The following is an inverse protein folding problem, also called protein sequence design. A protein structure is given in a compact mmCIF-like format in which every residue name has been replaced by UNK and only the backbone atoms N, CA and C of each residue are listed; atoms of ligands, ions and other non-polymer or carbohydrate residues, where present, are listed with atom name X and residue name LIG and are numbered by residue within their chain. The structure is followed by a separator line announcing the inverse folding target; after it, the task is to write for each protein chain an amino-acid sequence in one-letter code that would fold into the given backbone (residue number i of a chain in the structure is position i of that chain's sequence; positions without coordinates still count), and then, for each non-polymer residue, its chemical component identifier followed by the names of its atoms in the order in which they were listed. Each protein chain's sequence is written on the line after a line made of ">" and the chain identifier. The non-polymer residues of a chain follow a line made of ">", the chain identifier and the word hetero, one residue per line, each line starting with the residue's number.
data_IF_629914836416
#
_entry.id   IF_629914836416
#
_cell.length_a   1.000
_cell.length_b   1.000
_cell.length_c   1.000
_cell.angle_alpha   90.00
_cell.angle_beta   90.00
_cell.angle_gamma   90.00
#
_symmetry.space_group_name_H-M   'P 1'
#
loop_
_entity.id
_entity.type
_entity.pdbx_description
1 polymer ?
#
# COMPACT_ATOMS: atom_id res chain seq x y z
N UNK A 1 11.65 12.66 14.63
CA UNK A 1 12.38 11.71 12.98
C UNK A 1 11.25 10.92 12.68
N UNK A 2 11.36 10.99 11.15
CA UNK A 2 9.96 9.48 10.70
C UNK A 2 11.27 8.44 11.04
N UNK A 3 11.24 6.85 10.51
CA UNK A 3 11.80 5.76 10.62
C UNK A 3 12.64 5.38 10.02
N UNK A 4 12.77 6.56 8.36
CA UNK A 4 13.32 6.47 7.53
C UNK A 4 14.81 6.98 7.90
N UNK A 5 14.48 8.41 8.96
CA UNK A 5 15.80 8.91 9.62
C UNK A 5 16.18 8.29 10.70
N UNK A 6 15.58 7.20 10.97
CA UNK A 6 15.99 6.45 12.74
C UNK A 6 16.72 4.94 12.42
N UNK A 7 17.01 4.46 11.12
CA UNK A 7 17.34 3.81 10.37
C UNK A 7 19.14 4.00 10.51
N UNK A 8 19.58 3.86 11.67
CA UNK A 8 20.61 4.23 12.28
C UNK A 8 21.93 3.37 11.61
N UNK A 9 21.24 2.51 10.97
CA UNK A 9 22.24 1.72 9.76
C UNK A 9 21.47 1.57 8.35
N UNK A 10 22.71 1.45 7.48
CA UNK A 10 21.60 1.98 5.97
C UNK A 10 21.54 0.52 5.46
N UNK A 11 20.33 0.03 4.61
CA UNK A 11 20.03 -0.96 4.67
C UNK A 11 20.76 -1.38 3.02
N UNK A 12 20.99 -2.58 2.64
CA UNK A 12 21.71 -2.81 1.49
C UNK A 12 21.02 -3.05 -0.10
N UNK A 13 21.48 -2.54 -1.07
CA UNK A 13 20.85 -2.75 -2.03
C UNK A 13 20.29 -3.85 -2.58
N UNK A 14 21.42 -4.86 -2.66
CA UNK A 14 21.40 -6.07 -2.57
C UNK A 14 20.23 -6.78 -1.96
N UNK A 15 20.24 -6.13 -0.95
CA UNK A 15 18.48 -6.93 -0.31
C UNK A 15 17.21 -6.17 -0.20
N UNK A 16 16.58 -5.18 -0.92
CA UNK A 16 16.06 -4.38 -1.28
C UNK A 16 15.65 -4.27 -2.89
N UNK A 17 16.42 -5.16 -3.60
CA UNK A 17 16.36 -5.74 -4.89
C UNK A 17 16.71 -6.78 -5.32
N UNK A 18 16.73 -7.51 -4.42
CA UNK A 18 17.10 -9.23 -4.52
C UNK A 18 15.86 -9.70 -5.56
N UNK A 19 16.67 -10.52 -6.58
CA UNK A 19 15.31 -11.28 -7.32
C UNK A 19 14.83 -10.02 -8.22
N UNK A 20 14.92 -9.00 -8.20
CA UNK A 20 14.31 -8.01 -8.81
C UNK A 20 15.55 -7.53 -10.01
N UNK A 21 16.48 -7.30 -10.10
CA UNK A 21 17.48 -6.83 -10.78
C UNK A 21 18.63 -6.86 -10.77
N UNK A 22 19.54 -7.23 -11.66
CA UNK A 22 21.46 -7.40 -11.89
C UNK A 22 22.10 -6.38 -10.70
N UNK A 23 22.50 -6.38 -9.58
CA UNK A 23 22.75 -5.55 -8.88
C UNK A 23 24.40 -5.10 -8.86
N UNK A 24 25.04 -6.27 -9.65
CA UNK A 24 26.47 -6.21 -10.41
C UNK A 24 26.98 -5.88 -8.67
N UNK A 25 28.00 -4.83 -9.05
CA UNK A 25 28.77 -4.48 -7.59
C UNK A 25 28.32 -3.42 -6.38
N UNK A 26 27.32 -3.38 -6.95
CA UNK A 26 26.52 -2.35 -5.72
C UNK A 26 25.83 -2.67 -4.55
N UNK A 27 26.11 -4.22 -4.59
CA UNK A 27 24.75 -4.99 -3.75
C UNK A 27 24.91 -4.98 -2.47
N UNK A 28 26.76 -4.42 -2.37
CA UNK A 28 27.13 -3.86 -0.72
C UNK A 28 26.74 -2.71 -0.57
N UNK A 29 26.60 -1.44 -1.20
CA UNK A 29 25.93 -0.28 -1.33
C UNK A 29 25.11 -0.47 -0.19
N UNK A 30 24.60 0.67 1.15
CA UNK A 30 23.63 1.11 1.77
C UNK A 30 23.31 2.45 1.37
N UNK A 31 21.41 2.14 1.28
CA UNK A 31 20.78 3.11 1.56
C UNK A 31 20.38 3.92 2.80
N UNK A 32 20.02 5.29 3.20
CA UNK A 32 19.18 5.19 3.89
C UNK A 32 18.00 5.66 4.59
N UNK A 33 17.85 6.17 2.97
CA UNK A 33 16.27 6.39 2.81
C UNK A 33 15.62 5.86 1.83
N UNK A 34 14.51 6.04 1.33
CA UNK A 34 14.01 5.63 -0.07
C UNK A 34 12.74 6.51 -0.54
N UNK A 35 12.73 7.21 -1.95
CA UNK A 35 11.48 8.66 -2.05
C UNK A 35 11.46 8.03 -3.76
N UNK A 36 10.10 8.29 -3.76
CA UNK A 36 9.48 8.40 -5.62
C UNK A 36 9.47 9.45 -6.06
N UNK A 37 9.91 10.87 -4.99
CA UNK A 37 9.96 12.20 -5.48
C UNK A 37 11.40 12.84 -5.59
N UNK A 38 11.36 13.11 -6.54
CA UNK A 38 13.05 14.06 -5.97
C UNK A 38 13.42 15.07 -5.33
N UNK A 39 12.15 15.67 -4.93
CA UNK A 39 12.43 17.01 -4.63
C UNK A 39 12.25 16.41 -3.35
N UNK A 40 12.23 14.91 -2.63
CA UNK A 40 12.37 14.85 -1.26
C UNK A 40 13.97 13.69 -0.94
N UNK A 41 14.75 14.05 -2.40
CA UNK A 41 16.20 12.71 -2.38
C UNK A 41 17.35 13.45 -1.05
N UNK A 42 17.82 12.73 -0.91
CA UNK A 42 18.74 13.42 0.49
C UNK A 42 19.99 12.31 0.09
N UNK A 43 20.72 12.78 1.01
CA UNK A 43 22.32 11.96 0.83
C UNK A 43 21.91 10.74 1.57
N UNK A 44 22.74 9.76 0.26
CA UNK A 44 22.24 8.48 0.53
C UNK A 44 21.03 7.75 0.33
N UNK A 45 19.97 8.85 -0.16
CA UNK A 45 19.09 7.77 -0.59
C UNK A 45 18.70 6.88 -2.26
N UNK A 46 17.99 6.16 -1.54
CA UNK A 46 17.31 5.18 -3.10
C UNK A 46 16.74 6.01 -3.47
N UNK A 47 16.36 6.33 -5.23
CA UNK A 47 15.54 7.40 -6.07
C UNK A 47 14.61 6.32 -6.85
N UNK A 48 13.54 5.96 -6.61
CA UNK A 48 12.84 5.10 -7.59
C UNK A 48 12.18 6.00 -8.73
N UNK A 49 13.00 5.87 -9.91
CA UNK A 49 12.28 6.78 -10.82
C UNK A 49 11.72 5.71 -11.86
N UNK A 50 9.91 5.31 -11.20
CA UNK A 50 8.59 4.60 -12.24
C UNK A 50 8.30 5.35 -13.08
N UNK A 51 8.08 4.51 -14.10
CA UNK A 51 7.35 5.28 -15.56
C UNK A 51 5.50 5.67 -14.69
N UNK A 52 5.80 7.41 -14.85
CA UNK A 52 4.70 7.51 -14.21
C UNK A 52 3.69 8.04 -15.62
N UNK A 53 2.18 8.57 -15.41
CA UNK A 53 1.19 8.58 -16.20
C UNK A 53 1.19 9.80 -17.06
N UNK A 54 2.29 10.63 -16.35
CA UNK A 54 2.60 12.12 -16.98
C UNK A 54 3.92 12.30 -17.73
N UNK A 55 5.11 11.96 -16.89
CA UNK A 55 6.37 11.82 -17.03
C UNK A 55 6.93 10.89 -16.66
N UNK A 56 7.88 9.87 -17.08
CA UNK A 56 9.20 9.24 -16.53
C UNK A 56 9.79 9.78 -15.27
N UNK A 57 9.86 9.07 -14.07
CA UNK A 57 11.04 9.60 -13.12
C UNK A 57 12.58 10.09 -13.20
N UNK A 58 12.65 9.32 -14.33
CA UNK A 58 13.95 9.53 -15.10
C UNK A 58 14.01 11.14 -15.41
N UNK A 59 13.27 11.33 -15.98
CA UNK A 59 13.24 13.16 -16.42
C UNK A 59 13.48 13.82 -15.18
N UNK A 60 13.57 13.59 -13.99
CA UNK A 60 14.22 14.19 -12.78
C UNK A 60 15.16 13.51 -12.63
N UNK A 61 16.68 12.97 -13.25
CA UNK A 61 17.62 12.06 -12.58
C UNK A 61 18.59 13.15 -11.79
N UNK A 62 18.80 14.52 -12.66
CA UNK A 62 19.72 15.40 -12.39
C UNK A 62 19.10 16.05 -10.84
N UNK A 63 17.79 16.48 -10.85
CA UNK A 63 18.10 16.81 -9.83
C UNK A 63 17.91 15.91 -8.56
N UNK A 64 18.04 14.30 -8.65
CA UNK A 64 18.07 13.61 -7.74
C UNK A 64 19.47 13.36 -7.06
N UNK A 65 20.42 13.28 -8.74
CA UNK A 65 22.12 13.18 -8.40
C UNK A 65 22.44 14.66 -7.59
N UNK A 66 21.79 15.48 -8.05
CA UNK A 66 22.23 16.47 -7.21
C UNK A 66 21.49 16.71 -5.72
N UNK A 67 20.74 16.16 -5.12
CA UNK A 67 20.46 15.60 -3.84
C UNK A 67 20.84 15.15 -3.33
N UNK A 68 21.96 14.45 -3.81
CA UNK A 68 22.49 13.11 -2.93
C UNK A 68 22.15 11.76 -2.83
N UNK A 69 21.55 11.38 -4.19
CA UNK A 69 20.96 10.06 -4.31
C UNK A 69 22.19 9.13 -4.46
N UNK A 70 22.19 7.83 -3.76
CA UNK A 70 23.58 6.77 -3.78
C UNK A 70 23.15 6.16 -4.95
N UNK A 71 21.76 5.83 -4.68
CA UNK A 71 21.33 4.83 -5.86
C UNK A 71 20.13 5.20 -6.81
N UNK A 72 19.74 5.41 -7.88
CA UNK A 72 18.55 5.11 -8.81
C UNK A 72 17.95 3.82 -9.38
N UNK A 73 17.16 3.37 -8.83
CA UNK A 73 16.22 2.02 -9.59
C UNK A 73 15.19 3.02 -10.50
N UNK A 74 15.37 2.71 -11.65
CA UNK A 74 14.40 3.09 -12.65
C UNK A 74 13.98 2.03 -13.77
N UNK A 75 12.44 2.39 -13.94
CA UNK A 75 11.59 1.58 -15.05
C UNK A 75 12.07 2.10 -16.34
N UNK A 76 12.52 0.58 -16.64
CA UNK A 76 12.69 0.68 -18.54
C UNK A 76 11.16 0.75 -19.35
N UNK A 77 11.44 1.71 -20.29
CA UNK A 77 10.08 1.85 -21.24
C UNK A 77 10.39 2.27 -22.71
N UNK A 78 9.89 2.62 -23.50
CA UNK A 78 10.46 2.76 -24.85
C UNK A 78 11.33 3.51 -25.00
N UNK A 79 10.99 4.54 -24.52
CA UNK A 79 12.30 6.00 -24.25
C UNK A 79 13.47 5.63 -23.27
N UNK A 80 12.92 5.19 -22.10
CA UNK A 80 14.24 5.06 -21.52
C UNK A 80 14.87 3.40 -21.57
N UNK A 81 15.96 3.36 -22.36
CA UNK A 81 16.64 1.94 -22.38
C UNK A 81 18.18 2.29 -21.49
N UNK A 82 18.31 0.46 -21.25
CA UNK A 82 19.82 0.84 -20.67
C UNK A 82 20.83 1.07 -21.92
N UNK A 83 20.80 0.56 -23.21
CA UNK A 83 21.73 1.77 -24.10
C UNK A 83 21.84 3.01 -23.64
N UNK A 84 20.54 3.89 -23.69
CA UNK A 84 20.50 5.12 -23.82
C UNK A 84 20.59 5.76 -22.83
N UNK A 85 20.86 4.94 -21.16
CA UNK A 85 21.44 5.67 -20.47
C UNK A 85 23.01 5.00 -20.02
N UNK A 86 23.65 4.39 -20.90
CA UNK A 86 24.87 3.69 -20.99
C UNK A 86 25.71 4.60 -20.91
N UNK A 87 25.43 5.58 -21.51
CA UNK A 87 26.32 6.79 -22.22
C UNK A 87 26.40 8.05 -21.30
N UNK A 88 25.56 8.13 -20.57
CA UNK A 88 25.15 8.93 -19.56
C UNK A 88 26.09 9.44 -18.40
N UNK A 89 26.61 10.76 -18.49
CA UNK A 89 28.18 10.92 -17.29
C UNK A 89 27.45 11.08 -16.28
N UNK A 90 27.39 9.38 -15.06
CA UNK A 90 27.18 9.90 -13.83
C UNK A 90 28.04 9.99 -13.22
N UNK A 91 28.39 10.59 -12.26
CA UNK A 91 28.92 10.55 -10.33
C UNK A 91 29.49 9.18 -10.51
N UNK A 92 30.85 8.48 -10.31
CA UNK A 92 31.44 7.44 -10.35
C UNK A 92 30.62 6.48 -8.98
N UNK A 93 30.12 7.32 -8.09
CA UNK A 93 29.37 6.83 -7.17
C UNK A 93 28.17 6.49 -7.18
N UNK A 94 27.04 6.49 -8.05
CA UNK A 94 26.00 6.42 -8.09
C UNK A 94 25.60 4.89 -8.41
N UNK A 95 25.27 3.92 -8.33
CA UNK A 95 24.12 3.15 -9.23
C UNK A 95 23.27 3.36 -9.87
N UNK A 96 22.71 3.41 -10.62
CA UNK A 96 21.72 3.22 -11.92
C UNK A 96 21.30 1.76 -12.40
N UNK A 97 20.43 1.60 -11.80
CA UNK A 97 19.66 -0.16 -11.88
C UNK A 97 18.19 -0.64 -12.31
N UNK A 98 18.20 -0.80 -13.79
CA UNK A 98 17.09 -0.84 -14.26
C UNK A 98 16.33 -2.09 -13.74
N UNK A 99 14.68 -1.78 -13.53
CA UNK A 99 13.70 -2.80 -12.65
C UNK A 99 12.76 -2.53 -13.48
N UNK A 100 12.52 -3.85 -14.16
CA UNK A 100 11.26 -4.02 -14.93
C UNK A 100 9.93 -4.06 -14.13
N UNK A 101 8.89 -3.27 -14.61
CA UNK A 101 7.66 -3.00 -13.47
C UNK A 101 8.17 -2.48 -12.53
N UNK A 102 8.84 -1.29 -12.45
CA UNK A 102 9.25 -0.91 -10.95
C UNK A 102 8.16 -0.41 -10.33
N UNK A 103 6.93 0.34 -11.08
CA UNK A 103 6.13 0.74 -10.17
C UNK A 103 5.11 0.10 -9.63
N UNK A 104 5.17 -0.98 -9.68
CA UNK A 104 4.41 -1.95 -9.40
C UNK A 104 5.59 -3.16 -8.64
N UNK A 105 6.41 -2.73 -7.96
CA UNK A 105 7.18 -3.71 -7.42
C UNK A 105 7.48 -2.60 -6.12
N UNK A 106 7.33 -1.25 -6.28
CA UNK A 106 7.33 -0.26 -5.35
C UNK A 106 7.04 -0.52 -3.73
N UNK A 107 5.65 -1.12 -3.96
CA UNK A 107 5.36 -1.73 -2.24
C UNK A 107 6.32 -2.95 -1.48
N UNK A 108 6.81 -3.47 -2.58
CA UNK A 108 7.43 -4.67 -1.87
C UNK A 108 9.25 -4.45 -1.48
N UNK A 109 9.28 -3.34 -2.48
CA UNK A 109 10.92 -2.53 -1.77
C UNK A 109 10.92 -1.63 -1.24
N UNK A 110 9.83 -1.17 -0.62
CA UNK A 110 9.97 -0.32 0.65
C UNK A 110 9.06 -1.60 1.82
N UNK A 111 8.53 -2.19 1.34
CA UNK A 111 8.58 -3.65 2.57
C UNK A 111 9.61 -3.77 3.11
N UNK A 112 10.78 -4.27 2.10
CA UNK A 112 12.12 -4.55 2.29
C UNK A 112 12.93 -3.63 3.36
N UNK A 113 12.56 -2.31 2.82
CA UNK A 113 13.51 -1.38 3.33
C UNK A 113 12.65 -0.85 5.22
N UNK A 114 11.90 -0.95 5.29
CA UNK A 114 11.17 -0.74 6.62
C UNK A 114 10.89 -1.98 7.04
N UNK A 115 11.52 -3.14 6.94
CA UNK A 115 11.13 -4.21 7.45
C UNK A 115 10.11 -5.02 7.45
N UNK A 116 9.42 -5.10 7.01
CA UNK A 116 7.50 -5.50 6.61
C UNK A 116 6.80 -5.05 7.80
N UNK A 117 6.79 -3.90 8.15
CA UNK A 117 6.31 -3.53 9.57
C UNK A 117 4.81 -3.66 9.67
N UNK A 118 4.03 -4.00 9.05
CA UNK A 118 2.88 -4.70 9.15
C UNK A 118 2.60 -6.26 9.30
N UNK A 119 3.56 -7.03 9.47
CA UNK A 119 3.37 -8.53 10.26
C UNK A 119 3.45 -8.14 11.73
N UNK A 120 3.62 -6.99 12.23
CA UNK A 120 3.67 -7.32 13.65
C UNK A 120 2.59 -6.58 14.27
N UNK A 121 1.32 -6.54 13.36
CA UNK A 121 0.18 -5.63 13.90
C UNK A 121 -0.78 -6.14 13.10
N UNK A 122 -1.91 -6.06 13.77
CA UNK A 122 -3.21 -6.26 12.93
C UNK A 122 -3.70 -5.63 12.15
N UNK A 123 -3.46 -5.94 10.42
CA UNK A 123 -3.92 -5.16 9.49
C UNK A 123 -5.35 -5.01 9.06
N UNK A 124 -6.23 -4.05 8.78
CA UNK A 124 -7.48 -4.50 8.76
C UNK A 124 -7.54 -3.48 7.49
N UNK A 125 -8.15 -3.64 6.15
CA UNK A 125 -8.43 -2.95 4.75
C UNK A 125 -9.89 -2.78 4.58
N UNK A 126 -9.66 -1.25 4.54
CA UNK A 126 -11.45 -0.89 4.03
C UNK A 126 -11.94 -0.91 3.29
N UNK A 127 -12.14 -1.28 2.11
CA UNK A 127 -12.81 -0.86 0.65
C UNK A 127 -14.27 -0.91 0.24
N UNK A 128 -14.72 0.09 -0.64
CA UNK A 128 -16.12 0.15 -1.23
C UNK A 128 -16.29 1.59 -1.62
N UNK A 129 -17.23 2.62 -1.96
CA UNK A 129 -17.50 3.65 -2.42
C UNK A 129 -17.80 4.14 -0.96
N UNK A 130 -18.37 4.61 -0.52
CA UNK A 130 -19.14 4.82 0.85
C UNK A 130 -18.74 4.43 2.09
N UNK A 131 -18.09 4.68 3.34
CA UNK A 131 -18.02 4.45 4.59
C UNK A 131 -17.14 4.11 4.84
N UNK A 132 -15.77 3.90 4.21
CA UNK A 132 -14.54 3.95 4.67
C UNK A 132 -14.08 4.12 5.31
N UNK A 133 -13.94 5.76 5.47
CA UNK A 133 -13.74 6.61 6.87
C UNK A 133 -14.16 6.12 8.16
N UNK A 134 -16.19 6.17 7.86
CA UNK A 134 -16.49 5.91 9.52
C UNK A 134 -16.50 4.35 9.83
N UNK A 135 -15.99 3.18 8.99
CA UNK A 135 -16.35 2.24 9.21
C UNK A 135 -14.33 1.93 9.89
N UNK A 136 -13.24 2.72 9.40
CA UNK A 136 -11.86 2.60 10.09
C UNK A 136 -12.14 3.39 11.24
N UNK A 137 -13.10 4.65 11.47
CA UNK A 137 -12.98 5.22 13.07
C UNK A 137 -13.88 4.17 13.94
N UNK A 138 -15.02 3.92 13.66
CA UNK A 138 -15.33 2.50 14.58
C UNK A 138 -14.82 1.17 14.85
N UNK A 139 -14.01 0.97 14.09
CA UNK A 139 -13.18 -0.32 14.32
C UNK A 139 -11.62 -0.15 15.01
N UNK A 140 -11.70 1.20 14.84
CA UNK A 140 -10.20 1.76 15.86
C UNK A 140 -11.08 1.82 17.35
N UNK A 141 -12.10 2.79 17.63
CA UNK A 141 -12.64 2.57 18.56
C UNK A 141 -13.08 1.92 19.11
N UNK A 142 -13.36 0.66 18.66
CA UNK A 142 -14.44 -0.56 19.28
C UNK A 142 -13.01 -1.51 19.45
N UNK A 143 -11.85 -1.29 18.67
CA UNK A 143 -10.61 -1.91 19.41
C UNK A 143 -9.78 -1.52 20.36
N UNK A 144 -10.02 -0.43 20.82
CA UNK A 144 -9.40 0.72 21.87
C UNK A 144 -9.28 0.04 23.27
N UNK A 145 -10.40 -0.49 23.24
CA UNK A 145 -10.24 -1.37 25.04
C UNK A 145 -9.44 -2.65 25.08
N UNK A 146 -9.00 -3.42 23.58
CA UNK A 146 -8.31 -4.36 23.85
C UNK A 146 -7.21 -4.54 23.08
N UNK A 147 -6.84 -3.10 22.03
CA UNK A 147 -5.96 -3.39 21.28
C UNK A 147 -5.19 -1.76 21.06
N UNK A 148 -4.29 -1.25 21.18
CA UNK A 148 -4.51 0.21 20.66
C UNK A 148 -4.10 0.29 19.19
N UNK A 149 -5.16 1.01 18.69
CA UNK A 149 -5.47 0.66 17.00
C UNK A 149 -5.47 1.83 16.36
N UNK A 150 -4.30 2.33 15.64
CA UNK A 150 -4.27 3.45 14.35
C UNK A 150 -4.94 3.27 13.52
N UNK A 151 -5.77 4.66 12.85
CA UNK A 151 -6.15 4.27 11.54
C UNK A 151 -4.90 5.00 10.09
N UNK A 152 -5.16 4.79 9.23
CA UNK A 152 -4.85 5.56 7.83
C UNK A 152 -5.93 5.53 7.28
N UNK A 153 -6.08 7.27 6.61
CA UNK A 153 -7.59 7.15 5.56
C UNK A 153 -7.67 8.37 5.51
N UNK A 154 -8.82 8.71 4.92
CA UNK A 154 -8.80 10.31 4.61
C UNK A 154 -9.03 11.72 5.84
N UNK A 155 -9.19 10.85 6.90
CA UNK A 155 -8.85 11.96 8.04
C UNK A 155 -7.90 12.22 8.94
N UNK A 156 -6.30 11.39 7.58
CA UNK A 156 -5.31 11.65 8.46
C UNK A 156 -4.48 10.01 8.74
N UNK A 157 -3.54 10.10 9.40
CA UNK A 157 -2.89 8.81 10.05
C UNK A 157 -2.05 9.30 11.34
N UNK A 158 -2.35 8.02 12.37
CA UNK A 158 -2.27 8.19 13.68
C UNK A 158 -3.56 7.13 14.33
N UNK A 159 -3.66 7.47 15.70
CA UNK A 159 -3.91 6.80 16.92
C UNK A 159 -5.26 8.43 16.82
N UNK A 160 -6.16 8.02 17.46
CA UNK A 160 -7.05 9.26 17.70
C UNK A 160 -7.27 10.27 18.61
N UNK A 161 -6.27 10.33 19.32
CA UNK A 161 -5.60 11.32 19.70
C UNK A 161 -4.81 12.16 19.55
N UNK A 162 -4.07 11.68 18.04
CA UNK A 162 -2.70 12.08 17.71
C UNK A 162 -2.49 11.69 15.80
N UNK A 163 -4.01 12.54 15.51
CA UNK A 163 -4.10 12.21 14.00
C UNK A 163 -2.63 13.56 13.33
N UNK A 164 -1.83 12.93 12.41
CA UNK A 164 -1.21 14.05 11.79
C UNK A 164 -2.08 13.93 10.50
N UNK A 165 -2.07 14.68 9.38
CA UNK A 165 -2.52 15.34 8.06
C UNK A 165 -1.87 14.21 7.02
N UNK A 166 -2.52 13.57 6.48
CA UNK A 166 -2.39 12.87 5.10
C UNK A 166 -2.87 13.42 3.70
N UNK A 167 -1.76 12.83 2.50
CA UNK A 167 -1.89 13.61 1.54
C UNK A 167 -2.95 13.00 0.40
N UNK A 168 -3.46 11.81 1.12
CA UNK A 168 -4.20 10.74 0.45
C UNK A 168 -4.78 10.00 1.06
N UNK A 169 -6.09 9.38 0.71
CA UNK A 169 -6.92 8.67 1.67
C UNK A 169 -6.31 7.56 1.71
N UNK A 170 -5.50 7.33 0.63
CA UNK A 170 -4.33 5.71 0.79
C UNK A 170 -2.87 6.16 0.60
N UNK A 171 -1.86 6.25 0.84
CA UNK A 171 -0.65 7.04 0.51
C UNK A 171 0.10 6.25 -0.20
N UNK A 172 1.01 6.81 -1.01
CA UNK A 172 1.42 6.28 -1.94
C UNK A 172 2.71 4.76 -0.98
N UNK A 173 3.04 4.20 -1.80
CA UNK A 173 3.40 2.57 -1.16
C UNK A 173 4.70 3.19 0.04
N UNK A 174 5.64 3.85 -0.42
CA UNK A 174 6.92 4.12 0.47
C UNK A 174 6.48 4.81 1.62
N UNK A 175 5.69 5.98 1.42
CA UNK A 175 4.92 6.78 2.64
C UNK A 175 3.99 5.96 3.59
N UNK A 176 3.17 4.67 2.82
CA UNK A 176 2.46 3.87 3.15
C UNK A 176 3.43 2.94 4.26
N UNK A 177 4.46 2.50 3.91
CA UNK A 177 5.20 1.34 4.74
C UNK A 177 6.23 2.83 5.53
N UNK A 178 6.34 3.75 5.72
CA UNK A 178 6.80 4.54 6.46
C UNK A 178 6.02 4.69 7.58
N UNK A 179 4.73 4.78 7.02
CA UNK A 179 3.75 5.36 8.37
C UNK A 179 3.11 4.15 9.21
N UNK A 180 3.05 2.82 8.44
CA UNK A 180 2.99 1.63 9.32
C UNK A 180 3.94 1.15 10.51
N UNK A 181 5.39 1.69 9.61
CA UNK A 181 6.82 1.43 10.69
C UNK A 181 6.53 3.07 11.84
N UNK A 182 6.52 3.69 11.70
CA UNK A 182 6.00 5.09 12.79
C UNK A 182 4.92 4.39 13.52
N UNK A 183 3.79 3.42 13.45
CA UNK A 183 2.73 3.44 14.21
C UNK A 183 3.35 2.11 14.94
N UNK A 184 4.25 1.36 14.27
CA UNK A 184 4.67 -0.02 15.28
C UNK A 184 5.46 0.63 16.12
N UNK A 185 6.16 1.35 15.96
CA UNK A 185 7.30 1.93 16.89
C UNK A 185 6.41 2.72 17.99
N UNK A 186 5.71 3.21 17.39
CA UNK A 186 4.53 4.26 18.37
C UNK A 186 3.38 3.46 19.41
N UNK A 187 3.59 2.02 19.18
CA UNK A 187 3.08 0.67 19.73
C UNK A 187 1.83 0.67 19.09
N UNK A 188 1.37 0.87 17.89
CA UNK A 188 0.06 0.37 17.72
C UNK A 188 0.25 -1.42 17.72
N UNK A 189 -0.77 -2.04 18.21
CA UNK A 189 -1.20 -3.46 17.95
C UNK A 189 -2.00 -3.75 16.88
N UNK A 190 -2.68 -2.37 16.05
CA UNK A 190 -3.33 -2.59 15.22
C UNK A 190 -3.65 -1.74 14.28
N UNK A 191 -3.59 -2.00 12.60
CA UNK A 191 -4.50 -0.68 11.97
C UNK A 191 -5.39 -0.74 11.08
N UNK A 192 -6.58 -0.12 11.48
CA UNK A 192 -7.72 0.09 10.35
C UNK A 192 -7.28 0.83 9.47
N UNK A 193 -7.59 0.66 8.21
CA UNK A 193 -7.09 1.51 6.99
C UNK A 193 -8.10 1.35 6.09
N UNK A 194 -8.48 3.10 5.41
CA UNK A 194 -8.86 3.09 4.08
C UNK A 194 -8.09 2.49 2.97
N UNK A 195 -8.71 1.45 2.26
CA UNK A 195 -8.01 1.22 0.55
C UNK A 195 -8.89 1.43 -0.47
N UNK A 196 -8.50 2.78 -0.79
CA UNK A 196 -8.94 3.05 -2.33
C UNK A 196 -8.89 2.07 -3.42
N UNK A 197 -9.99 2.47 -4.03
CA UNK A 197 -9.73 1.20 -5.78
C UNK A 197 -8.26 1.68 -6.75
N UNK A 198 -8.30 3.09 -5.97
CA UNK A 198 -7.09 4.02 -7.12
C UNK A 198 -5.67 3.12 -6.24
N UNK A 199 -5.23 3.04 -5.00
CA UNK A 199 -4.57 2.21 -4.70
C UNK A 199 -4.77 0.70 -4.82
N UNK A 200 -5.56 0.23 -4.74
CA UNK A 200 -5.17 -1.11 -5.51
C UNK A 200 -5.10 -1.14 -6.70
N UNK A 201 -5.24 -0.16 -7.48
CA UNK A 201 -5.38 0.01 -8.71
C UNK A 201 -3.49 -0.16 -9.39
N UNK A 202 -3.38 0.63 -8.49
CA UNK A 202 -1.97 0.83 -8.53
C UNK A 202 -0.92 0.17 -7.73
N UNK A 203 -1.31 -0.42 -7.33
CA UNK A 203 -0.32 -1.53 -6.17
C UNK A 203 0.37 -0.63 -4.76
N UNK A 204 0.04 -0.14 -4.63
CA UNK A 204 0.26 1.36 -3.51
C UNK A 204 0.27 0.50 -2.26
N UNK A 205 -0.38 -0.81 -2.09
CA UNK A 205 -0.95 -1.39 -1.24
C UNK A 205 -0.41 -2.78 -1.22
N UNK A 206 0.20 -3.57 -2.79
CA UNK A 206 0.59 -4.70 -2.63
C UNK A 206 1.62 -5.74 -2.26
N UNK A 207 1.93 -4.81 -0.56
CA UNK A 207 3.18 -5.70 -0.24
C UNK A 207 2.48 -5.61 1.35
N UNK A 208 1.60 -5.04 1.61
CA UNK A 208 0.84 -5.18 3.10
C UNK A 208 0.04 -6.32 3.05
N UNK A 209 0.58 -7.01 4.22
CA UNK A 209 0.03 -7.98 4.39
C UNK A 209 -1.09 -7.83 4.86
N UNK A 210 -2.40 -8.29 4.71
CA UNK A 210 -3.84 -7.65 5.56
C UNK A 210 -4.54 -9.03 5.93
N UNK A 211 -4.96 -8.88 7.53
CA UNK A 211 -5.22 -9.78 8.26
C UNK A 211 -7.11 -9.85 8.01
N UNK A 212 -7.38 -8.68 7.73
CA UNK A 212 -8.87 -8.37 7.30
C UNK A 212 -9.52 -8.12 6.58
N UNK A 213 -10.16 -8.16 5.30
CA UNK A 213 -10.76 -7.28 4.54
C UNK A 213 -12.30 -6.93 4.76
N UNK A 214 -12.63 -5.45 4.57
CA UNK A 214 -13.81 -5.18 4.38
C UNK A 214 -14.47 -4.83 3.58
N UNK A 215 -15.71 -4.92 2.92
CA UNK A 215 -16.05 -4.60 2.06
C UNK A 215 -17.60 -3.82 2.28
N UNK A 216 -17.87 -2.30 1.93
CA UNK A 216 -18.56 -1.29 2.35
C UNK A 216 -19.89 -1.49 1.42
N UNK A 217 -19.44 -0.79 0.12
CA UNK A 217 -20.60 -0.78 -0.98
C UNK A 217 -19.87 -0.53 -2.28
N UNK A 218 -20.43 -0.73 -3.46
CA UNK A 218 -20.36 -0.58 -4.67
C UNK A 218 -20.99 0.37 -5.44
N UNK A 219 -21.29 1.74 -5.23
CA UNK A 219 -22.11 2.13 -6.30
C UNK A 219 -21.00 3.41 -6.86
N UNK A 220 -22.23 3.96 -8.23
CA UNK A 220 -21.07 4.34 -9.42
C UNK A 220 -20.62 5.97 -8.93
N UNK A 221 -19.13 5.64 -8.99
CA UNK A 221 -18.04 6.74 -8.58
C UNK A 221 -16.50 6.50 -9.34
N UNK A 222 -15.45 7.44 -9.62
CA UNK A 222 -14.48 7.33 -9.87
C UNK A 222 -14.12 7.13 -11.61
N UNK A 223 -15.47 7.08 -12.52
CA UNK A 223 -15.48 6.77 -13.99
C UNK A 223 -14.31 7.49 -14.50
N UNK A 224 -14.17 8.80 -14.11
CA UNK A 224 -13.09 9.54 -14.70
C UNK A 224 -11.56 8.74 -14.40
N UNK A 225 -11.40 8.29 -13.75
CA UNK A 225 -10.05 6.89 -13.73
C UNK A 225 -10.39 6.02 -13.91
N UNK A 226 -11.52 4.90 -13.67
CA UNK A 226 -11.36 3.52 -13.87
C UNK A 226 -12.26 3.38 -15.14
N UNK A 227 -11.87 3.09 -16.59
CA UNK A 227 -12.45 2.68 -17.94
C UNK A 227 -13.86 2.23 -17.43
N UNK A 228 -14.03 1.41 -16.34
CA UNK A 228 -15.44 0.89 -16.54
C UNK A 228 -15.71 0.79 -15.31
N UNK A 229 -17.66 0.56 -15.03
CA UNK A 229 -17.82 0.37 -13.00
C UNK A 229 -17.26 -1.18 -13.05
N UNK A 230 -17.17 -2.19 -14.31
CA UNK A 230 -16.93 -3.83 -13.93
C UNK A 230 -15.20 -3.38 -13.46
N UNK A 231 -14.17 -2.84 -14.00
CA UNK A 231 -13.14 -2.71 -13.44
C UNK A 231 -13.22 -1.75 -12.00
N UNK A 232 -13.61 -0.98 -12.13
CA UNK A 232 -13.61 -0.18 -10.95
C UNK A 232 -13.69 -1.17 -9.27
N UNK A 233 -15.30 -2.18 -9.76
CA UNK A 233 -15.30 -3.15 -8.75
C UNK A 233 -13.85 -4.10 -8.56
N UNK A 234 -13.82 -4.68 -9.79
CA UNK A 234 -12.78 -5.73 -10.19
C UNK A 234 -10.93 -5.10 -8.77
N UNK A 235 -10.97 -3.30 -9.44
CA UNK A 235 -10.10 -3.14 -8.75
C UNK A 235 -10.14 -2.94 -7.15
N UNK A 236 -11.48 -3.06 -6.67
CA UNK A 236 -11.58 -3.34 -5.05
C UNK A 236 -11.46 -4.48 -4.81
N UNK A 237 -11.74 -5.80 -6.16
CA UNK A 237 -11.74 -7.57 -5.57
C UNK A 237 -10.34 -7.31 -5.06
N UNK A 238 -9.47 -6.86 -5.79
CA UNK A 238 -7.65 -7.43 -5.25
C UNK A 238 -7.27 -7.17 -3.79
N UNK A 239 -8.26 -6.24 -3.01
CA UNK A 239 -8.16 -6.58 -1.77
C UNK A 239 -8.61 -7.93 -1.32
N UNK A 240 -9.38 -8.21 -1.67
CA UNK A 240 -10.06 -9.54 -0.87
C UNK A 240 -8.96 -10.82 -1.44
N UNK A 241 -8.40 -10.55 -2.50
CA UNK A 241 -7.66 -11.51 -3.39
C UNK A 241 -6.07 -11.41 -2.61
N UNK A 242 -5.66 -10.85 -1.72
CA UNK A 242 -4.52 -10.38 -1.04
C UNK A 242 -4.13 -11.56 -0.40
N UNK A 243 -2.73 -12.18 -0.51
CA UNK A 243 -2.54 -13.77 0.74
C UNK A 243 -2.48 -13.07 1.97
N UNK A 244 -2.51 -14.28 2.51
CA UNK A 244 -2.95 -13.63 3.74
C UNK A 244 -3.93 -13.69 4.89
N UNK A 245 -5.44 -13.05 4.19
CA UNK A 245 -6.41 -12.75 4.83
C UNK A 245 -6.70 -14.19 5.43
N UNK A 246 -7.39 -13.61 7.03
CA UNK A 246 -7.80 -14.23 8.12
C UNK A 246 -9.58 -14.37 8.03
N UNK A 247 -9.67 -13.43 7.50
CA UNK A 247 -10.99 -13.03 7.68
C UNK A 247 -11.67 -12.09 6.13
N UNK A 248 -12.81 -12.22 5.95
CA UNK A 248 -13.46 -11.09 5.02
C UNK A 248 -14.92 -11.04 5.52
N UNK A 249 -14.96 -9.59 5.30
CA UNK A 249 -16.46 -8.65 6.01
C UNK A 249 -16.83 -8.13 5.05
N UNK A 250 -18.37 -8.72 4.61
CA UNK A 250 -19.04 -8.10 2.99
C UNK A 250 -20.25 -7.68 3.68
N UNK A 251 -20.75 -6.71 3.02
CA UNK A 251 -22.37 -6.28 2.79
C UNK A 251 -22.78 -6.85 1.95
N UNK A 252 -23.53 -8.31 2.11
CA UNK A 252 -24.49 -8.40 1.47
C UNK A 252 -25.91 -8.06 0.63
N UNK A 253 -26.52 -6.73 1.45
CA UNK A 253 -27.07 -5.94 0.84
C UNK A 253 -26.52 -5.37 -0.56
N UNK A 254 -25.52 -5.33 -0.78
CA UNK A 254 -24.73 -5.29 -2.14
C UNK A 254 -24.39 -6.22 -3.36
N UNK A 255 -24.78 -6.06 -4.22
CA UNK A 255 -24.74 -6.93 -5.29
C UNK A 255 -23.19 -7.50 -5.58
N UNK A 256 -22.37 -6.28 -5.75
CA UNK A 256 -20.74 -6.78 -6.01
C UNK A 256 -20.48 -7.54 -4.54
N UNK A 257 -21.16 -7.10 -3.25
CA UNK A 257 -20.83 -7.84 -2.00
C UNK A 257 -21.51 -9.58 -2.06
N UNK A 258 -22.25 -9.48 -3.13
CA UNK A 258 -22.94 -11.16 -2.80
C UNK A 258 -21.50 -11.87 -3.99
N UNK A 259 -21.30 -11.17 -4.76
CA UNK A 259 -20.49 -11.61 -5.82
C UNK A 259 -19.28 -11.99 -5.39
N UNK A 260 -18.38 -10.77 -4.11
CA UNK A 260 -17.33 -11.60 -3.32
C UNK A 260 -17.64 -12.69 -3.05
N UNK A 261 -18.90 -13.18 -2.11
CA UNK A 261 -19.10 -13.58 -1.24
C UNK A 261 -18.54 -15.10 -2.06
N UNK A 262 -19.41 -15.33 -3.25
CA UNK A 262 -19.20 -16.42 -3.61
C UNK A 262 -17.98 -16.85 -4.36
N UNK A 263 -17.18 -15.68 -4.51
CA UNK A 263 -15.70 -16.22 -4.49
C UNK A 263 -14.94 -16.13 -3.37
N UNK A 264 -16.01 -15.84 -2.29
CA UNK A 264 -14.31 -16.25 -0.78
C UNK A 264 -13.80 -17.52 -0.74
N UNK A 265 -12.72 -17.56 -0.61
CA UNK A 265 -12.01 -19.00 -0.08
C UNK A 265 -12.52 -19.84 1.24
N UNK A 266 -12.51 -21.08 0.79
CA UNK A 266 -12.51 -22.07 2.06
C UNK A 266 -12.20 -21.79 2.91
N UNK A 267 -11.09 -21.45 3.11
CA UNK A 267 -9.91 -21.05 4.36
C UNK A 267 -10.04 -19.76 4.71
N UNK A 268 -10.93 -19.05 4.49
CA UNK A 268 -10.85 -17.65 5.59
C UNK A 268 -12.25 -17.55 6.05
N UNK A 269 -11.87 -17.11 6.97
CA UNK A 269 -13.20 -16.57 8.07
C UNK A 269 -14.08 -15.62 6.95
N UNK A 270 -15.57 -15.89 6.74
CA UNK A 270 -16.48 -15.16 6.13
C UNK A 270 -17.19 -14.35 6.95
N UNK A 271 -17.70 -13.17 6.87
CA UNK A 271 -18.81 -12.53 8.02
C UNK A 271 -19.55 -11.92 7.07
N UNK A 272 -20.72 -11.85 6.79
CA UNK A 272 -21.73 -11.25 5.88
C UNK A 272 -22.82 -9.84 7.18
N UNK A 273 -22.67 -9.19 6.47
CA UNK A 273 -23.70 -8.24 7.37
C UNK A 273 -24.69 -7.60 6.46
N UNK A 274 -25.97 -7.26 6.59
CA UNK A 274 -27.01 -6.46 5.99
C UNK A 274 -27.74 -6.29 7.14
N UNK A 275 -29.58 -5.07 6.17
CA UNK A 275 -30.21 -4.85 6.80
C UNK A 275 -31.17 -6.19 6.20
N UNK A 276 -31.04 -6.63 5.16
CA UNK A 276 -32.22 -7.72 4.28
C UNK A 276 -31.63 -9.04 5.14
N UNK A 277 -32.53 -9.87 5.95
CA UNK A 277 -32.52 -10.72 6.37
C UNK A 277 -32.98 -11.92 5.68
N UNK A 278 -31.89 -11.89 4.40
CA UNK A 278 -32.51 -13.26 3.67
C UNK A 278 -31.43 -14.50 4.06
N UNK A 279 -31.51 -15.40 4.57
CA UNK A 279 -31.04 -16.48 5.87
C UNK A 279 -30.31 -17.33 4.70
N UNK A 280 -30.73 -17.19 3.18
CA UNK A 280 -29.99 -18.16 2.18
C UNK A 280 -29.32 -18.16 2.25
N UNK A 281 -27.85 -17.50 3.24
CA UNK A 281 -26.48 -17.51 2.62
C UNK A 281 -25.87 -18.97 3.24
N UNK A 282 -25.13 -19.25 2.13
CA UNK A 282 -24.37 -20.61 2.93
C UNK A 282 -23.87 -21.06 4.49
N UNK A 283 -23.66 -22.03 4.86
CA UNK A 283 -23.70 -22.40 6.21
C UNK A 283 -22.63 -21.85 6.41
N UNK A 284 -21.63 -21.67 5.76
CA UNK A 284 -20.10 -21.01 6.07
C UNK A 284 -20.22 -19.88 6.46
N UNK A 285 -21.22 -18.50 6.89
CA UNK A 285 -21.53 -17.46 7.11
C UNK A 285 -22.30 -17.35 8.47
N UNK A 286 -21.24 -16.34 9.15
CA UNK A 286 -21.57 -16.08 10.50
C UNK A 286 -22.69 -14.72 10.21
N UNK A 287 -23.66 -14.79 9.91
CA UNK A 287 -24.52 -13.90 9.56
C UNK A 287 -25.34 -12.99 11.30
N UNK A 288 -25.10 -11.57 10.96
CA UNK A 288 -25.47 -10.96 12.04
C UNK A 288 -26.50 -9.85 11.54
N UNK A 289 -27.80 -10.03 11.93
CA UNK A 289 -28.45 -9.16 11.81
C UNK A 289 -28.85 -7.69 12.80
N UNK A 290 -28.53 -6.64 12.37
CA UNK A 290 -28.38 -5.65 13.36
C UNK A 290 -30.23 -4.82 13.21
N UNK A 291 -30.82 -5.41 13.99
CA UNK A 291 -32.48 -4.97 14.08
C UNK A 291 -32.26 -3.72 15.05
N UNK A 292 -32.52 -2.51 14.14
CA UNK A 292 -32.86 -1.13 15.45
C UNK A 292 -33.83 -1.50 16.27
N UNK A 293 -33.41 -1.43 17.38
CA UNK A 293 -34.32 -1.49 18.69
C UNK A 293 -34.83 -0.26 19.26
#
# INVERSE_FOLDING_TARGET
>A
MTPAEQLSSGVRLGLLLDGLTDIGGAGALEVTSLTLDSRKVREGSLFLACAGSRSHGLAYLSQALQNGAAAVAWEPDQNWTVDALRDMALPAAVALLPVTDLGARVSQIAGRFYGHPGREMVLIGITGTNGKTSCTQYIARAMSPTRRCATIGTLGIGFADALREGTHTTPDPVALQSALAELRQAGADAVAMEVSSHALDQGRVAAVEFDVAVFTNLSRDHLDYHASFSAYGEAKRRLFQMPGLKAWVINLDDAFGQTLLRDAPEDVITIGYGQSADRSYSSRVTYRVWANS
#
